data_IF_896743298792
#
_entry.id   IF_896743298792
#
_cell.length_a   1.000
_cell.length_b   1.000
_cell.length_c   1.000
_cell.angle_alpha   90.00
_cell.angle_beta   90.00
_cell.angle_gamma   90.00
#
_symmetry.space_group_name_H-M   'P 1'
#
loop_
_entity.id
_entity.type
_entity.pdbx_description
1 polymer ?
#
# COMPACT_ATOMS: atom_id res chain seq x y z
N UNK A 1 10.02 6.31 7.09
CA UNK A 1 8.66 5.75 6.73
C UNK A 1 7.75 6.47 8.57
N UNK A 2 6.52 6.47 7.87
CA UNK A 2 5.51 7.18 9.13
C UNK A 2 5.36 5.63 9.50
N UNK A 3 5.29 5.54 10.99
CA UNK A 3 4.17 4.32 11.30
C UNK A 3 2.95 4.23 11.05
N UNK A 4 2.36 3.03 10.76
CA UNK A 4 0.92 3.23 10.26
C UNK A 4 -0.13 3.78 11.16
N UNK A 5 0.02 4.15 12.12
CA UNK A 5 -0.38 5.06 13.10
C UNK A 5 -0.51 6.30 12.75
N UNK A 6 0.38 6.37 12.23
CA UNK A 6 0.49 8.42 11.68
C UNK A 6 -0.05 8.83 10.31
N UNK A 7 -0.83 7.45 9.37
CA UNK A 7 -1.64 7.77 8.59
C UNK A 7 -2.82 8.13 8.61
N UNK A 8 -3.16 8.97 7.78
CA UNK A 8 -4.89 9.36 8.03
C UNK A 8 -5.38 8.60 6.93
N UNK A 9 -6.93 8.71 7.86
CA UNK A 9 -7.91 7.17 6.50
C UNK A 9 -7.81 7.77 5.19
N UNK A 10 -7.53 8.77 4.51
CA UNK A 10 -7.15 9.22 3.07
C UNK A 10 -6.03 8.54 2.89
N UNK A 11 -4.93 8.54 3.27
CA UNK A 11 -3.65 8.30 3.07
C UNK A 11 -3.38 6.63 2.97
N UNK A 12 -3.38 6.36 4.23
CA UNK A 12 -4.15 4.63 4.19
C UNK A 12 -4.60 3.90 2.65
N UNK A 13 -5.97 4.69 2.37
CA UNK A 13 -6.73 4.20 1.31
C UNK A 13 -6.17 4.25 -0.04
N UNK A 14 -5.18 5.41 -0.28
CA UNK A 14 -4.31 5.77 -1.05
C UNK A 14 -3.33 4.68 -1.36
N UNK A 15 -2.63 4.97 -0.20
CA UNK A 15 -1.32 3.16 0.07
C UNK A 15 -1.95 2.24 -1.02
N UNK A 16 -2.92 2.24 -0.13
CA UNK A 16 -3.56 0.14 -0.41
C UNK A 16 -3.95 0.43 -2.35
N UNK A 17 -4.81 1.28 -2.03
CA UNK A 17 -5.23 1.50 -4.02
C UNK A 17 -4.19 1.26 -5.08
N UNK A 18 -2.82 2.52 -4.45
CA UNK A 18 -2.14 2.10 -5.30
C UNK A 18 -0.71 0.81 -5.28
N UNK A 19 -0.81 0.10 -4.42
CA UNK A 19 -0.37 -1.15 -4.23
C UNK A 19 -0.81 -1.93 -5.37
N UNK A 20 -2.66 -2.03 -4.93
CA UNK A 20 -3.46 -2.67 -5.74
C UNK A 20 -3.60 -2.37 -6.94
N UNK A 21 -3.40 -1.35 -7.52
CA UNK A 21 -2.67 -1.21 -9.12
C UNK A 21 -1.76 -2.13 -9.46
N UNK A 22 -0.29 -1.56 -8.58
CA UNK A 22 0.28 -2.33 -9.18
C UNK A 22 0.88 -3.92 -9.10
N UNK A 23 0.09 -4.52 -8.34
CA UNK A 23 -0.32 -6.00 -8.03
C UNK A 23 -1.19 -6.46 -9.50
N UNK A 24 -2.33 -5.40 -9.79
CA UNK A 24 -2.84 -5.95 -10.85
C UNK A 24 -2.12 -5.41 -12.46
N UNK A 25 -1.04 -4.62 -12.11
CA UNK A 25 -0.24 -4.83 -12.89
C UNK A 25 1.14 -5.44 -13.30
N UNK A 26 0.80 -6.76 -12.92
CA UNK A 26 1.95 -7.88 -12.66
C UNK A 26 3.02 -7.52 -11.63
N UNK A 27 2.90 -6.65 -11.28
CA UNK A 27 4.17 -6.51 -9.78
C UNK A 27 4.35 -8.06 -8.63
N UNK A 28 5.52 -7.83 -8.43
CA UNK A 28 6.01 -9.03 -7.27
C UNK A 28 5.06 -8.69 -6.21
N UNK A 29 4.92 -9.67 -5.67
CA UNK A 29 3.74 -9.82 -4.06
C UNK A 29 4.71 -10.38 -3.32
N UNK A 30 5.13 -9.56 -1.87
CA UNK A 30 6.15 -10.03 -1.33
C UNK A 30 5.24 -10.79 -0.01
N UNK A 31 4.24 -11.28 0.02
CA UNK A 31 3.38 -12.02 1.01
C UNK A 31 3.31 -13.20 0.18
N UNK A 32 3.14 -14.13 1.41
CA UNK A 32 2.31 -15.54 0.61
C UNK A 32 1.62 -15.70 0.76
N UNK A 33 0.24 -15.63 -0.66
CA UNK A 33 -0.70 -15.67 -1.12
C UNK A 33 -1.30 -16.94 -0.39
N UNK A 34 -2.54 -17.17 0.47
CA UNK A 34 -3.21 -18.41 0.70
C UNK A 34 -3.74 -18.80 -0.98
N UNK A 35 -3.71 -20.54 -1.43
CA UNK A 35 -3.82 -20.86 -2.51
C UNK A 35 -5.47 -20.32 -2.55
N UNK A 36 -5.77 -19.56 -3.35
CA UNK A 36 -7.46 -19.12 -3.43
C UNK A 36 -7.84 -16.92 -3.38
N UNK A 37 -6.85 -16.54 -3.12
CA UNK A 37 -6.57 -15.09 -3.16
C UNK A 37 -6.42 -14.65 -4.39
N UNK A 38 -7.09 -13.78 -5.19
CA UNK A 38 -6.84 -13.71 -6.71
C UNK A 38 -6.67 -12.43 -7.01
N UNK A 39 -7.53 -11.32 -5.97
CA UNK A 39 -7.63 -10.08 -5.95
C UNK A 39 -7.02 -9.12 -5.46
N UNK A 40 -6.47 -8.03 -6.87
CA UNK A 40 -5.30 -7.78 -6.13
C UNK A 40 -5.80 -6.78 -4.77
N UNK A 41 -6.67 -6.28 -4.58
CA UNK A 41 -7.28 -5.41 -3.25
C UNK A 41 -6.97 -5.90 -1.87
N UNK A 42 -7.30 -7.16 -2.19
CA UNK A 42 -6.65 -8.11 -0.78
C UNK A 42 -5.69 -8.48 -0.77
N UNK A 43 -4.92 -8.47 -1.44
CA UNK A 43 -2.84 -8.98 -1.52
C UNK A 43 -2.50 -7.81 -1.02
N UNK A 44 -3.09 -6.23 -1.30
CA UNK A 44 -2.51 -5.17 -1.25
C UNK A 44 -3.24 -5.10 0.55
N UNK A 45 -4.32 -5.23 0.60
CA UNK A 45 -4.75 -5.25 2.41
C UNK A 45 -3.45 -6.53 3.43
N UNK A 46 -3.46 -7.38 2.63
CA UNK A 46 -2.70 -8.22 3.43
C UNK A 46 -1.06 -7.61 3.04
N UNK A 47 -0.29 -7.11 2.60
CA UNK A 47 1.23 -6.28 2.42
C UNK A 47 0.68 -4.73 3.29
N UNK A 48 -0.30 -4.68 3.50
CA UNK A 48 -0.80 -3.32 4.49
C UNK A 48 -0.43 -4.11 6.12
N UNK A 49 -1.14 -4.90 6.43
CA UNK A 49 -1.09 -5.87 7.71
C UNK A 49 0.07 -6.20 7.99
N UNK A 50 1.08 -6.59 7.41
CA UNK A 50 2.42 -6.51 7.45
C UNK A 50 3.02 -5.89 7.54
N UNK A 51 2.91 -4.74 6.89
CA UNK A 51 4.09 -3.64 7.28
C UNK A 51 4.84 -3.45 5.91
N UNK A 52 4.71 -4.25 4.63
CA UNK A 52 5.93 -4.60 3.91
C UNK A 52 5.35 -4.11 2.66
N UNK A 53 4.41 -3.29 2.93
CA UNK A 53 4.16 -2.29 1.18
C UNK A 53 5.36 -1.43 0.94
N UNK A 54 5.97 -1.55 -0.41
CA UNK A 54 7.12 -0.44 -0.61
C UNK A 54 7.06 0.67 -1.32
N UNK A 55 5.75 1.51 -0.65
CA UNK A 55 5.57 3.01 -1.35
C UNK A 55 5.20 3.66 -0.44
N UNK A 56 5.41 4.40 0.49
CA UNK A 56 5.04 5.46 0.95
C UNK A 56 4.41 7.30 0.60
N UNK A 57 3.79 7.78 1.61
CA UNK A 57 3.00 8.97 0.91
C UNK A 57 4.05 10.11 1.26
N UNK A 58 5.14 10.88 0.20
CA UNK A 58 5.53 12.36 1.01
C UNK A 58 4.36 13.56 1.03
N UNK A 59 4.42 13.78 2.15
CA UNK A 59 3.61 14.95 2.56
C UNK A 59 4.13 16.26 1.44
N UNK A 60 3.25 16.92 1.48
CA UNK A 60 3.18 17.91 0.08
C UNK A 60 4.35 19.15 1.10
N UNK A 61 5.67 18.99 1.03
CA UNK A 61 6.72 20.15 1.45
C UNK A 61 5.76 21.63 1.20
N UNK A 62 5.32 22.29 1.96
CA UNK A 62 4.53 23.66 1.49
C UNK A 62 5.60 24.37 0.96
N UNK A 63 5.30 24.63 -0.36
CA UNK A 63 6.76 25.25 -1.01
C UNK A 63 6.95 26.71 -0.51
N UNK A 64 7.88 26.75 0.14
CA UNK A 64 8.61 28.20 0.51
C UNK A 64 8.20 28.82 -0.25
N UNK A 65 7.57 30.07 -0.62
CA UNK A 65 7.58 31.36 -1.12
C UNK A 65 8.59 31.87 -1.15
#
# INVERSE_FOLDING_TARGET
MKSQEEYTRYEKTRIISARALQIAQGSPVLVKLPRGTIEPMDIAKLEWEAGVIPIDIKPKEAGKK
#
